data_IF_468711906268
#
_entry.id   IF_468711906268
#
_cell.length_a   1.000
_cell.length_b   1.000
_cell.length_c   1.000
_cell.angle_alpha   90.00
_cell.angle_beta   90.00
_cell.angle_gamma   90.00
#
_symmetry.space_group_name_H-M   'P 1'
#
loop_
_entity.id
_entity.type
_entity.pdbx_description
1 polymer ?
#
# COMPACT_ATOMS: atom_id res chain seq x y z
N UNK A 1 -0.08 -8.04 -6.24
CA UNK A 1 -0.01 -8.31 -4.63
C UNK A 1 -0.83 -6.92 -3.97
N UNK A 2 -0.84 -7.56 -2.41
CA UNK A 2 -1.35 -6.66 -1.38
C UNK A 2 -0.17 -6.16 -0.54
N UNK A 3 0.11 -5.02 0.13
CA UNK A 3 0.99 -4.85 0.88
C UNK A 3 0.17 -3.85 2.47
N UNK A 4 -0.03 -3.87 3.44
CA UNK A 4 -0.35 -3.37 4.32
C UNK A 4 1.14 -2.57 4.94
N UNK A 5 1.28 -1.48 4.93
CA UNK A 5 2.02 -0.67 5.86
C UNK A 5 1.80 0.31 7.26
N UNK A 6 2.44 0.61 7.97
CA UNK A 6 1.87 1.42 8.79
C UNK A 6 0.94 2.50 8.73
N UNK A 7 1.09 3.39 7.69
CA UNK A 7 0.92 4.31 7.29
C UNK A 7 -0.48 4.23 5.96
N UNK A 8 -0.90 2.84 5.48
CA UNK A 8 -1.95 2.98 4.28
C UNK A 8 -1.77 1.24 4.04
N UNK A 9 -2.86 1.01 3.38
CA UNK A 9 -2.92 -0.60 2.15
C UNK A 9 -2.81 0.10 1.11
N UNK A 10 -1.94 -0.63 0.54
CA UNK A 10 -1.54 -0.97 -0.93
C UNK A 10 -2.20 -1.86 -2.32
N UNK A 11 -2.49 -2.33 -2.87
CA UNK A 11 -2.70 -3.07 -4.21
C UNK A 11 -1.78 -2.54 -5.37
N UNK A 12 -0.74 -3.42 -5.71
CA UNK A 12 -0.04 -3.30 -6.42
C UNK A 12 0.08 -4.58 -7.81
N UNK A 13 -0.34 -4.23 -8.77
CA UNK A 13 -0.29 -4.93 -10.17
C UNK A 13 0.37 -4.49 -11.08
N UNK A 14 1.16 -5.62 -12.38
CA UNK A 14 1.56 -5.07 -13.47
C UNK A 14 0.75 -4.03 -14.02
N UNK A 15 1.23 -3.35 -14.65
CA UNK A 15 0.37 -2.71 -15.98
C UNK A 15 0.13 -3.34 -16.68
N UNK A 16 -0.88 -3.50 -17.63
CA UNK A 16 -1.59 -4.65 -18.43
C UNK A 16 -0.50 -4.32 -20.28
N UNK A 17 -0.36 -3.04 -20.20
CA UNK A 17 0.23 -2.52 -21.73
C UNK A 17 1.83 -2.06 -21.63
N UNK A 18 1.97 -1.63 -20.17
CA UNK A 18 3.83 -1.06 -19.96
C UNK A 18 4.16 -2.47 -19.25
N UNK A 19 5.47 -2.97 -19.34
CA UNK A 19 5.87 -3.96 -18.35
C UNK A 19 6.83 -3.53 -17.36
N UNK A 20 7.21 -2.04 -17.87
CA UNK A 20 8.32 -1.42 -16.57
C UNK A 20 7.06 -0.61 -15.50
N UNK A 21 6.03 -0.72 -15.86
CA UNK A 21 4.83 0.12 -15.16
C UNK A 21 4.38 -1.03 -14.03
N UNK A 22 4.09 -0.53 -12.54
CA UNK A 22 3.42 -0.86 -11.64
C UNK A 22 2.64 -0.29 -11.80
N UNK A 23 1.12 -1.04 -11.74
CA UNK A 23 -0.49 -0.24 -10.87
C UNK A 23 -0.10 -0.60 -10.05
N UNK A 24 0.04 1.19 -8.85
CA UNK A 24 0.05 0.94 -7.44
C UNK A 24 -1.64 1.94 -7.11
N UNK A 25 -2.63 0.77 -6.31
CA UNK A 25 -3.71 1.50 -6.38
C UNK A 25 -4.19 1.35 -4.50
N UNK A 26 -5.22 2.09 -4.45
CA UNK A 26 -5.66 2.41 -2.83
C UNK A 26 -7.05 2.76 -3.09
N UNK A 27 -7.98 2.93 -1.68
CA UNK A 27 -9.09 3.25 -1.60
C UNK A 27 -9.08 4.79 -0.72
N UNK A 28 -8.23 5.04 -0.56
CA UNK A 28 -7.85 6.19 0.10
C UNK A 28 -6.07 7.02 -0.73
N UNK A 29 -5.70 7.95 -1.20
CA UNK A 29 -5.35 8.71 -1.78
C UNK A 29 -3.57 8.80 -1.19
N UNK A 30 -3.88 9.48 0.60
CA UNK A 30 -2.83 9.03 1.46
C UNK A 30 -1.98 7.92 1.27
N UNK A 31 -2.39 6.87 1.56
CA UNK A 31 -1.78 5.41 1.23
C UNK A 31 -1.15 5.05 0.78
N UNK A 32 -1.08 5.77 -0.87
CA UNK A 32 -0.07 6.03 -1.86
C UNK A 32 0.89 6.62 -1.59
N UNK A 33 0.74 8.20 -1.35
CA UNK A 33 1.14 9.18 -1.00
C UNK A 33 2.02 9.22 -0.16
N UNK A 34 2.01 8.35 1.10
CA UNK A 34 2.47 8.30 1.92
C UNK A 34 4.06 6.95 1.73
N UNK A 35 4.20 6.55 0.31
CA UNK A 35 5.45 5.52 0.18
C UNK A 35 5.60 6.40 -1.12
N UNK A 36 5.10 7.14 -1.98
CA UNK A 36 5.25 8.48 -3.17
C UNK A 36 5.22 9.46 -3.18
N UNK A 37 5.61 10.69 -2.58
CA UNK A 37 4.96 11.83 -1.97
C UNK A 37 4.35 12.70 -3.33
N UNK A 38 5.98 12.16 -4.40
CA UNK A 38 5.27 12.76 -5.90
C UNK A 38 4.36 11.99 -6.64
N UNK A 39 3.69 11.11 -6.95
CA UNK A 39 3.22 10.42 -7.03
C UNK A 39 1.84 11.21 -7.90
N UNK A 40 1.81 10.99 -9.37
CA UNK A 40 0.63 11.20 -10.27
C UNK A 40 -0.78 10.67 -9.67
N UNK A 41 -2.02 10.98 -8.88
CA UNK A 41 -2.88 10.18 -8.71
C UNK A 41 -3.66 10.14 -9.76
N UNK A 42 -4.26 9.03 -10.18
CA UNK A 42 -5.65 9.29 -11.23
C UNK A 42 -6.89 8.74 -9.87
N UNK A 43 -7.60 8.90 -10.17
CA UNK A 43 -9.15 9.00 -9.20
C UNK A 43 -10.14 8.36 -10.47
N UNK A 44 -10.75 7.39 -10.12
CA UNK A 44 -11.73 6.53 -11.04
C UNK A 44 -12.70 6.43 -9.78
N UNK A 45 -13.94 7.12 -9.95
CA UNK A 45 -15.06 7.76 -8.94
C UNK A 45 -15.57 6.15 -8.68
N UNK A 46 -15.55 5.33 -9.29
CA UNK A 46 -16.64 3.88 -9.66
C UNK A 46 -15.36 2.84 -9.26
N UNK A 47 -14.11 2.81 -9.16
CA UNK A 47 -13.69 1.48 -9.19
C UNK A 47 -13.46 1.35 -7.32
N UNK A 48 -12.89 -0.09 -7.43
CA UNK A 48 -13.04 -0.30 -6.20
C UNK A 48 -12.05 -0.32 -5.56
N UNK A 49 -10.17 0.11 -6.74
CA UNK A 49 -9.45 1.14 -5.73
C UNK A 49 -9.72 2.52 -6.56
N UNK A 50 -10.34 3.14 -6.03
CA UNK A 50 -10.44 4.88 -6.50
C UNK A 50 -9.29 5.67 -6.74
N UNK A 51 -8.47 5.28 -6.06
CA UNK A 51 -6.87 6.09 -6.27
C UNK A 51 -5.72 4.91 -7.07
N UNK A 52 -4.86 5.79 -7.92
CA UNK A 52 -4.06 4.47 -8.60
C UNK A 52 -3.08 5.79 -9.12
N UNK A 53 -1.64 5.74 -9.04
CA UNK A 53 -0.90 5.71 -9.66
C UNK A 53 0.12 4.79 -10.41
N UNK A 54 0.71 5.41 -11.84
CA UNK A 54 1.45 4.05 -12.82
C UNK A 54 2.98 4.86 -12.22
N UNK A 55 3.56 4.12 -11.36
CA UNK A 55 4.90 3.95 -10.80
C UNK A 55 6.06 3.11 -11.83
N UNK A 56 6.87 3.33 -11.54
CA UNK A 56 8.69 2.30 -12.39
C UNK A 56 8.27 1.14 -11.32
N UNK A 57 8.47 -0.02 -12.22
CA UNK A 57 9.02 -1.54 -11.26
C UNK A 57 10.08 -0.94 -10.31
N UNK A 58 11.01 -0.22 -10.74
CA UNK A 58 12.19 -0.12 -9.64
C UNK A 58 11.78 0.76 -8.92
N UNK A 59 11.51 2.12 -9.10
CA UNK A 59 10.64 3.00 -7.89
C UNK A 59 10.20 2.24 -7.03
N UNK A 60 9.04 1.31 -7.50
CA UNK A 60 8.11 0.59 -6.65
C UNK A 60 9.31 -0.54 -5.51
N UNK A 61 9.92 -1.41 -6.41
CA UNK A 61 10.98 -2.68 -5.30
C UNK A 61 11.92 -1.34 -4.36
N UNK A 62 12.37 -0.14 -4.96
CA UNK A 62 13.38 0.21 -4.04
C UNK A 62 12.60 0.80 -2.88
N UNK A 63 11.39 1.76 -2.62
CA UNK A 63 11.00 2.19 -2.02
C UNK A 63 10.41 1.23 -1.03
N UNK A 64 9.87 -0.11 -1.00
CA UNK A 64 9.64 -1.14 -0.47
C UNK A 64 10.62 -1.56 0.41
N UNK A 65 11.79 -2.06 -0.68
CA UNK A 65 13.34 -2.18 -0.28
C UNK A 65 13.54 -1.02 1.54
N UNK A 66 13.42 0.14 0.76
CA UNK A 66 13.71 1.12 1.82
C UNK A 66 13.08 1.22 3.41
N UNK A 67 11.91 0.51 3.14
CA UNK A 67 10.50 0.55 4.03
C UNK A 67 10.92 -0.48 4.92
N UNK A 68 11.36 -1.80 4.61
CA UNK A 68 12.22 -2.82 4.98
C UNK A 68 13.30 -2.67 5.90
N UNK A 69 14.24 -2.01 5.06
CA UNK A 69 16.01 -2.06 5.42
C UNK A 69 15.57 -0.72 7.13
N UNK A 70 14.82 -0.13 7.09
CA UNK A 70 14.77 0.78 8.11
C UNK A 70 13.60 0.68 9.37
N UNK A 71 12.87 -0.58 9.19
CA UNK A 71 12.02 -1.03 9.74
C UNK A 71 12.73 -0.80 11.67
N UNK A 72 12.42 -0.19 12.50
CA UNK A 72 12.76 -0.23 13.78
C UNK A 72 11.52 -0.88 14.89
N UNK A 73 10.55 -1.48 14.49
CA UNK A 73 9.21 -1.72 15.20
C UNK A 73 9.57 -3.68 15.13
N UNK A 74 8.99 -4.31 16.12
CA UNK A 74 8.91 -5.48 16.70
C UNK A 74 7.46 -5.86 16.68
N UNK A 75 6.45 -4.92 16.14
CA UNK A 75 5.25 -5.09 16.41
C UNK A 75 4.30 -4.43 15.55
N UNK A 76 4.25 -5.28 14.28
CA UNK A 76 3.33 -3.69 13.12
C UNK A 76 1.94 -3.43 14.02
N UNK A 77 1.40 -4.31 14.60
CA UNK A 77 -0.02 -3.57 14.77
C UNK A 77 -0.06 -2.23 15.97
N UNK A 78 0.53 -2.13 16.73
CA UNK A 78 1.08 -1.21 17.79
C UNK A 78 1.39 0.07 16.58
N UNK A 79 2.15 -0.17 16.02
CA UNK A 79 2.90 0.87 15.01
C UNK A 79 1.93 1.75 14.00
N UNK A 80 1.31 1.21 13.76
CA UNK A 80 0.06 2.07 12.92
C UNK A 80 -0.77 3.10 13.63
N UNK A 81 -0.40 4.05 13.71
CA UNK A 81 -1.15 5.09 13.96
C UNK A 81 -2.24 5.66 14.03
N UNK A 82 -3.50 5.16 12.43
CA UNK A 82 -4.61 5.58 12.72
C UNK A 82 -5.56 4.28 12.70
N UNK A 83 -6.38 4.51 13.88
CA UNK A 83 -7.01 3.99 14.98
C UNK A 83 -8.21 2.65 13.38
N UNK A 84 -8.79 3.43 12.46
CA UNK A 84 -9.19 2.97 11.90
C UNK A 84 -8.98 1.45 10.77
N UNK A 85 -7.45 1.91 10.23
CA UNK A 85 -6.60 1.53 9.83
C UNK A 85 -6.10 0.05 10.44
N UNK A 86 -5.75 0.81 11.91
CA UNK A 86 -5.24 -0.42 12.64
C UNK A 86 -6.22 -1.59 13.01
N UNK A 87 -7.94 -0.81 13.47
CA UNK A 87 -8.84 -2.18 13.65
C UNK A 87 -9.07 -2.73 12.81
N UNK A 88 -9.18 -2.08 11.40
CA UNK A 88 -9.02 -3.55 9.74
C UNK A 88 -7.81 -4.00 9.78
N UNK A 89 -7.02 -3.91 10.18
CA UNK A 89 -5.61 -4.98 10.37
C UNK A 89 -5.51 -5.96 11.09
N UNK A 90 -5.97 -5.42 12.32
CA UNK A 90 -6.45 -6.58 13.21
C UNK A 90 -7.68 -7.70 12.96
N UNK A 91 -8.45 -7.13 12.11
CA UNK A 91 -9.64 -7.97 11.52
C UNK A 91 -9.26 -8.82 10.81
N UNK A 92 -8.31 -8.22 9.89
CA UNK A 92 -7.97 -9.34 8.86
C UNK A 92 -6.97 -10.56 9.65
N UNK A 93 -5.92 -9.87 10.72
CA UNK A 93 -5.49 -10.41 10.98
C UNK A 93 -5.89 -11.41 12.12
N UNK A 94 -6.79 -11.51 12.38
CA UNK A 94 -7.75 -12.14 13.76
C UNK A 94 -8.55 -13.50 12.55
N UNK A 95 -9.18 -12.74 11.35
CA UNK A 95 -9.62 -13.84 10.58
C UNK A 95 -8.31 -14.72 9.81
N UNK A 96 -7.37 -14.47 9.75
CA UNK A 96 -6.56 -15.54 9.23
C UNK A 96 -5.75 -16.48 10.17
N UNK A 97 -6.43 -16.19 11.42
CA UNK A 97 -6.09 -17.31 12.63
C UNK A 97 -6.58 -18.74 12.15
N UNK A 98 -5.93 -19.97 11.99
CA UNK A 98 -5.96 -21.47 11.70
C UNK A 98 -6.92 -21.44 13.03
N UNK A 99 -7.60 -21.95 12.83
CA UNK A 99 -8.71 -22.77 14.55
C UNK A 99 -8.64 -24.44 14.52
#
# INVERSE_FOLDING_TARGET
MWIAHTEGWISIVAHRDDPEVLLVRARRDDHITHLWPDAEIIILADADYRYRAAISREMVAEVIAEVLINMEYDDFKSHVSDVELRTSYLSIWDFMRER
#
